data_IF_493519031446
#
_entry.id   IF_493519031446
#
_cell.length_a   1.000
_cell.length_b   1.000
_cell.length_c   1.000
_cell.angle_alpha   90.00
_cell.angle_beta   90.00
_cell.angle_gamma   90.00
#
_symmetry.space_group_name_H-M   'P 1'
#
loop_
_entity.id
_entity.type
_entity.pdbx_description
1 polymer ?
#
# COMPACT_ATOMS: atom_id res chain seq x y z
N UNK A 1 8.73 5.90 -4.52
CA UNK A 1 8.13 5.93 -3.05
C UNK A 1 8.86 7.51 -2.25
N UNK A 2 9.78 7.90 -2.25
CA UNK A 2 11.02 8.49 -1.49
C UNK A 2 11.04 9.78 -2.01
N UNK A 3 10.66 10.00 -3.78
CA UNK A 3 10.91 11.13 -4.92
C UNK A 3 9.13 11.48 -4.41
N UNK A 4 8.07 10.60 -4.30
CA UNK A 4 6.60 11.24 -4.01
C UNK A 4 6.60 12.23 -2.76
N UNK A 5 7.11 11.40 -1.81
CA UNK A 5 6.92 11.33 -0.20
C UNK A 5 7.50 13.19 -0.30
N UNK A 6 9.03 13.10 -0.42
CA UNK A 6 10.00 14.04 -0.48
C UNK A 6 9.54 15.24 -1.03
N UNK A 7 9.08 15.18 -2.50
CA UNK A 7 9.43 15.82 -3.72
C UNK A 7 11.06 16.09 -4.35
N UNK A 8 11.88 15.04 -3.62
CA UNK A 8 13.07 15.17 -3.89
C UNK A 8 13.81 14.05 -5.12
N UNK A 9 14.71 13.89 -6.18
CA UNK A 9 15.26 13.21 -6.84
C UNK A 9 15.21 11.89 -5.70
N UNK A 10 15.47 10.46 -5.78
CA UNK A 10 15.61 9.66 -5.06
C UNK A 10 17.20 9.42 -4.26
N UNK A 11 18.10 9.73 -5.26
CA UNK A 11 19.10 10.14 -4.67
C UNK A 11 19.41 11.62 -3.65
N UNK A 12 18.69 12.24 -4.24
CA UNK A 12 18.88 13.91 -2.88
C UNK A 12 17.87 13.46 -1.73
N UNK A 13 16.84 12.31 -1.73
CA UNK A 13 16.37 12.11 -0.73
C UNK A 13 16.94 11.01 0.10
N UNK A 14 17.81 10.58 -0.22
CA UNK A 14 18.85 9.76 0.41
C UNK A 14 18.46 8.19 0.47
N UNK A 15 17.93 8.06 -0.85
CA UNK A 15 17.26 6.60 -1.05
C UNK A 15 17.16 5.92 -2.85
N UNK A 16 18.62 6.15 -3.12
CA UNK A 16 19.11 5.85 -4.57
C UNK A 16 18.70 4.81 -4.82
N UNK A 17 18.62 4.11 -4.28
CA UNK A 17 17.67 2.33 -5.32
C UNK A 17 17.15 1.74 -3.97
N UNK A 18 16.34 0.87 -4.67
CA UNK A 18 15.48 -0.17 -3.45
C UNK A 18 15.94 -0.58 -1.93
N UNK A 19 15.66 0.10 -0.79
CA UNK A 19 15.62 -0.17 0.28
C UNK A 19 15.80 -1.76 0.72
N UNK A 20 17.16 -2.24 1.14
CA UNK A 20 17.91 -4.22 1.54
C UNK A 20 16.36 -3.74 2.63
N UNK A 21 16.70 -5.67 2.83
CA UNK A 21 16.38 -5.68 4.05
C UNK A 21 17.71 -5.16 5.23
N UNK A 22 17.04 -4.50 6.25
CA UNK A 22 17.47 -4.23 7.84
C UNK A 22 18.51 -2.81 6.95
N UNK A 23 18.37 -2.55 5.78
CA UNK A 23 19.20 -1.20 5.18
C UNK A 23 18.79 -0.15 6.05
N UNK A 24 19.86 0.71 5.47
CA UNK A 24 19.14 2.26 6.09
C UNK A 24 18.40 3.07 4.69
N UNK A 25 17.07 3.48 5.75
CA UNK A 25 16.43 3.71 4.93
C UNK A 25 16.41 5.52 4.27
N UNK A 26 15.12 5.99 4.22
CA UNK A 26 14.99 7.22 4.03
C UNK A 26 15.44 7.94 5.58
N UNK A 27 16.57 8.94 5.18
CA UNK A 27 17.64 9.24 6.75
C UNK A 27 15.86 10.16 6.86
N UNK A 28 15.78 10.05 8.73
CA UNK A 28 14.65 10.82 8.98
C UNK A 28 14.48 11.90 9.27
N UNK A 29 15.68 13.39 8.84
CA UNK A 29 15.78 14.31 8.38
C UNK A 29 15.14 14.69 6.86
N UNK A 30 14.40 13.73 6.04
CA UNK A 30 13.89 14.00 5.33
C UNK A 30 12.38 14.73 5.40
N UNK A 31 12.08 15.56 5.07
CA UNK A 31 10.79 16.70 5.38
C UNK A 31 9.90 15.70 4.45
N UNK A 32 8.51 15.23 4.72
CA UNK A 32 7.84 14.78 3.89
C UNK A 32 6.13 15.50 3.96
N UNK A 33 5.74 15.07 2.56
CA UNK A 33 4.22 15.36 2.18
C UNK A 33 3.31 15.60 3.84
N UNK A 34 3.39 14.09 3.97
CA UNK A 34 2.59 13.93 5.19
C UNK A 34 3.08 15.04 6.70
N UNK A 35 3.99 15.43 6.89
CA UNK A 35 4.67 16.23 7.95
C UNK A 35 4.17 17.68 7.70
N UNK A 36 3.82 17.62 6.09
CA UNK A 36 3.66 19.17 5.35
C UNK A 36 2.29 19.47 6.12
N UNK A 37 1.34 18.41 5.77
CA UNK A 37 0.34 18.20 5.70
C UNK A 37 -0.50 18.40 7.13
N UNK A 38 0.28 17.89 7.73
CA UNK A 38 0.18 17.34 9.35
C UNK A 38 0.01 18.76 10.00
N UNK A 39 1.30 19.71 10.07
CA UNK A 39 1.34 21.02 10.60
C UNK A 39 0.51 22.10 10.14
N UNK A 40 -0.18 21.74 9.03
CA UNK A 40 -1.17 22.95 8.73
C UNK A 40 -2.73 21.91 8.82
N UNK A 41 -2.94 20.74 9.65
CA UNK A 41 -3.79 20.59 10.51
C UNK A 41 -4.82 19.37 9.57
N UNK A 42 -3.91 18.40 8.89
CA UNK A 42 -4.53 17.49 8.35
C UNK A 42 -4.54 16.31 9.41
N UNK A 43 -5.41 15.70 9.46
CA UNK A 43 -5.53 14.07 9.78
C UNK A 43 -4.26 13.11 8.64
N UNK A 44 -3.37 12.30 8.64
CA UNK A 44 -2.67 11.62 7.94
C UNK A 44 -2.80 9.85 8.52
N UNK A 45 -3.02 9.58 7.02
CA UNK A 45 -3.00 8.03 7.62
C UNK A 45 -2.09 7.16 6.35
N UNK A 46 -1.30 6.57 6.71
CA UNK A 46 -0.69 5.27 5.47
C UNK A 46 -1.11 4.12 5.66
N UNK A 47 -1.90 3.55 4.36
CA UNK A 47 -2.37 1.77 4.43
C UNK A 47 -1.73 1.43 3.13
N UNK A 48 -0.88 0.32 3.47
CA UNK A 48 -0.52 -0.48 1.93
C UNK A 48 1.04 -0.84 2.24
N UNK A 49 2.01 -0.55 1.45
CA UNK A 49 3.19 -0.43 1.40
C UNK A 49 4.17 0.75 1.51
N UNK A 50 5.17 0.30 2.66
CA UNK A 50 6.31 1.95 2.78
C UNK A 50 7.36 1.49 1.88
N UNK A 51 8.10 0.31 2.35
CA UNK A 51 9.38 0.28 1.72
C UNK A 51 10.53 1.49 1.43
N UNK A 52 10.32 2.32 2.43
CA UNK A 52 11.68 3.07 3.07
C UNK A 52 12.46 3.16 3.79
N UNK A 53 12.68 1.96 4.51
CA UNK A 53 13.36 1.17 5.54
C UNK A 53 12.72 1.02 7.05
N UNK A 54 13.23 0.60 7.66
CA UNK A 54 12.21 0.48 8.98
C UNK A 54 13.39 0.42 10.27
N UNK A 55 14.86 0.86 10.36
CA UNK A 55 15.85 0.89 11.13
C UNK A 55 16.15 2.57 11.75
N UNK A 56 16.20 2.18 12.85
CA UNK A 56 16.46 3.67 13.56
C UNK A 56 15.25 5.09 13.43
N UNK A 57 14.44 5.10 13.01
CA UNK A 57 13.40 6.01 13.53
C UNK A 57 12.63 6.77 12.03
N UNK A 58 12.96 5.66 10.58
CA UNK A 58 12.51 5.99 9.44
C UNK A 58 11.42 5.13 8.98
N UNK A 59 10.37 5.18 10.15
CA UNK A 59 8.94 4.42 9.81
C UNK A 59 7.75 5.44 8.96
N UNK A 60 6.61 4.94 9.24
CA UNK A 60 5.40 5.81 8.18
C UNK A 60 5.47 6.87 10.04
N UNK A 61 5.03 5.97 10.74
CA UNK A 61 4.49 7.25 12.30
C UNK A 61 6.12 8.23 12.18
N UNK A 62 7.27 7.85 12.21
CA UNK A 62 8.00 8.89 12.51
C UNK A 62 8.32 10.14 11.23
N UNK A 63 7.35 9.82 10.16
CA UNK A 63 7.82 10.49 8.93
C UNK A 63 6.03 10.79 8.77
N UNK A 64 5.75 11.62 9.42
CA UNK A 64 4.51 12.60 9.43
C UNK A 64 3.28 11.51 9.70
N UNK A 65 3.16 10.40 9.30
CA UNK A 65 1.45 9.58 9.02
C UNK A 65 1.28 9.46 10.54
N UNK A 66 0.04 9.45 11.31
CA UNK A 66 -0.94 9.38 12.82
C UNK A 66 -1.42 7.81 12.47
N UNK A 67 -1.39 7.41 11.46
CA UNK A 67 -1.87 5.73 11.55
C UNK A 67 -0.79 5.44 10.36
N UNK A 68 -0.55 3.66 10.05
CA UNK A 68 0.19 2.82 9.55
C UNK A 68 -1.14 1.53 9.30
N UNK A 69 -0.82 1.15 8.70
CA UNK A 69 -1.42 -0.18 8.40
C UNK A 69 -0.57 -0.90 7.40
N UNK A 70 -0.17 -1.79 7.16
CA UNK A 70 1.13 -2.59 5.53
C UNK A 70 2.19 -3.38 6.36
N UNK A 71 2.54 -3.48 5.25
CA UNK A 71 4.13 -4.28 4.56
C UNK A 71 4.80 -2.80 4.84
N UNK A 72 6.15 -3.09 5.37
CA UNK A 72 7.38 -2.08 5.60
C UNK A 72 8.48 -2.90 4.38
N UNK A 73 8.37 -4.03 3.74
CA UNK A 73 9.63 -4.37 2.85
C UNK A 73 9.00 -4.08 1.49
N UNK A 74 9.48 -4.76 0.70
CA UNK A 74 9.26 -4.35 -1.18
C UNK A 74 8.03 -5.29 -1.47
N UNK A 75 7.82 -6.66 -0.78
CA UNK A 75 6.30 -7.68 -1.25
C UNK A 75 6.08 -8.12 0.19
N UNK A 76 4.70 -8.62 0.05
CA UNK A 76 4.26 -9.77 0.60
C UNK A 76 3.66 -10.67 -0.12
N UNK A 77 3.08 -12.11 0.39
CA UNK A 77 2.53 -12.65 0.08
C UNK A 77 1.18 -12.11 0.12
N UNK A 78 -0.21 -11.70 -0.66
CA UNK A 78 -1.28 -11.12 0.02
C UNK A 78 -2.06 -12.22 0.80
N UNK A 79 -1.75 -13.54 1.10
CA UNK A 79 -2.97 -13.96 2.06
C UNK A 79 -1.70 -14.55 3.52
N UNK A 80 -0.69 -14.62 3.09
CA UNK A 80 -0.13 -15.09 4.49
C UNK A 80 0.98 -13.80 4.77
N UNK A 81 1.04 -12.94 4.20
CA UNK A 81 1.62 -11.71 4.60
C UNK A 81 2.92 -11.72 5.03
N UNK A 82 3.84 -12.55 4.22
CA UNK A 82 4.93 -13.36 4.37
C UNK A 82 5.87 -12.41 3.36
N UNK A 83 6.89 -11.35 3.51
CA UNK A 83 8.09 -11.39 2.57
C UNK A 83 8.67 -12.93 2.35
N UNK A 84 8.78 -12.75 0.79
CA UNK A 84 9.39 -13.93 0.22
C UNK A 84 10.44 -13.17 -0.87
N UNK A 85 11.15 -12.57 -0.59
CA UNK A 85 11.66 -12.51 -2.05
C UNK A 85 13.51 -12.54 -1.45
N UNK A 86 13.60 -12.73 -0.52
CA UNK A 86 15.14 -13.01 0.20
C UNK A 86 14.70 -14.32 1.32
N UNK A 87 15.25 -15.29 1.45
CA UNK A 87 15.06 -16.30 2.75
C UNK A 87 16.07 -15.72 4.21
N UNK A 88 15.50 -16.11 5.05
CA UNK A 88 13.78 -16.89 5.25
C UNK A 88 13.05 -15.31 4.87
N UNK A 89 11.80 -16.56 4.94
CA UNK A 89 10.59 -15.98 4.93
C UNK A 89 10.13 -15.55 6.31
N UNK A 90 10.04 -13.70 6.61
CA UNK A 90 9.50 -13.58 7.55
C UNK A 90 8.30 -12.10 7.44
N UNK A 91 7.13 -12.31 8.30
CA UNK A 91 6.04 -12.03 7.99
C UNK A 91 6.55 -10.55 8.30
N UNK A 92 5.38 -9.53 7.44
CA UNK A 92 5.41 -8.53 7.54
C UNK A 92 4.34 -7.49 7.44
N UNK A 93 3.30 -7.37 8.58
CA UNK A 93 2.11 -7.01 8.76
C UNK A 93 1.73 -6.23 10.02
N UNK A 94 1.45 -4.86 9.88
CA UNK A 94 2.07 -3.82 10.74
C UNK A 94 0.65 -3.14 11.07
N UNK A 95 0.17 -3.14 12.25
CA UNK A 95 -0.85 -1.83 12.66
C UNK A 95 0.13 -0.81 13.55
N UNK A 96 0.27 0.51 13.39
CA UNK A 96 1.33 1.13 13.76
C UNK A 96 2.76 0.34 14.36
N UNK A 97 3.42 0.09 14.96
CA UNK A 97 4.15 -0.53 15.75
C UNK A 97 4.71 -2.05 15.63
N UNK A 98 2.86 -2.51 16.47
CA UNK A 98 2.84 -3.75 16.76
C UNK A 98 2.08 -4.84 15.03
N UNK A 99 2.52 -5.60 15.26
CA UNK A 99 2.63 -6.90 14.06
C UNK A 99 1.41 -7.35 14.56
N UNK A 100 0.36 -7.67 13.16
CA UNK A 100 -0.54 -8.14 13.33
C UNK A 100 -1.25 -9.51 12.96
N UNK A 101 -1.32 -10.42 12.77
CA UNK A 101 -1.52 -11.58 12.19
C UNK A 101 -3.20 -11.69 11.35
N UNK A 102 -3.42 -11.74 9.94
CA UNK A 102 -4.53 -11.78 9.31
C UNK A 102 -4.89 -13.02 8.62
N UNK A 103 -3.95 -14.21 8.64
CA UNK A 103 -3.58 -15.27 7.93
C UNK A 103 -4.84 -15.59 6.99
N UNK A 104 -4.51 -15.99 5.72
CA UNK A 104 -5.79 -15.72 5.07
C UNK A 104 -6.62 -14.92 4.28
N UNK A 105 -6.81 -13.45 5.20
CA UNK A 105 -7.40 -12.59 4.11
C UNK A 105 -6.86 -11.52 3.69
N UNK A 106 -7.24 -11.73 2.24
CA UNK A 106 -6.84 -10.88 1.20
C UNK A 106 -5.82 -9.36 1.53
N UNK A 107 -4.79 -9.02 1.48
CA UNK A 107 -4.47 -7.99 1.71
C UNK A 107 -5.00 -6.64 1.34
N UNK A 108 -5.43 -6.53 -0.35
CA UNK A 108 -5.97 -5.68 -0.53
C UNK A 108 -7.57 -5.20 0.23
N UNK A 109 -8.25 -6.39 0.50
CA UNK A 109 -9.69 -6.18 1.38
C UNK A 109 -9.34 -6.14 2.92
N UNK A 110 -7.96 -6.20 3.34
CA UNK A 110 -7.28 -5.93 4.94
C UNK A 110 -7.33 -4.09 4.32
N UNK A 111 -6.49 -3.76 3.69
CA UNK A 111 -6.36 -2.53 3.17
C UNK A 111 -7.78 -1.42 2.99
N UNK A 112 -8.73 -2.30 2.33
CA UNK A 112 -9.94 -0.99 2.05
C UNK A 112 -10.39 -1.09 3.32
N UNK A 113 -10.67 -1.97 4.46
CA UNK A 113 -11.24 -2.11 5.73
C UNK A 113 -11.09 -1.10 6.52
N UNK A 114 -9.40 -0.75 6.14
CA UNK A 114 -8.04 0.19 7.17
C UNK A 114 -8.96 1.63 6.80
N UNK A 115 -8.70 1.46 5.13
CA UNK A 115 -8.88 2.81 4.41
C UNK A 115 -10.26 4.13 4.87
N UNK A 116 -11.51 2.69 4.60
CA UNK A 116 -12.61 3.23 5.01
C UNK A 116 -12.69 3.55 6.21
N UNK A 117 -12.21 2.55 7.55
CA UNK A 117 -12.56 3.39 8.54
C UNK A 117 -11.71 4.53 8.77
N UNK A 118 -10.53 4.69 8.12
CA UNK A 118 -9.73 5.99 8.43
C UNK A 118 -10.25 7.11 7.94
N UNK A 119 -11.04 7.27 6.53
CA UNK A 119 -11.87 8.20 6.06
C UNK A 119 -13.21 8.42 7.02
N UNK A 120 -14.05 7.12 7.77
CA UNK A 120 -14.54 7.54 8.54
C UNK A 120 -14.60 8.44 9.56
N UNK A 121 -13.48 8.25 10.18
CA UNK A 121 -13.33 8.70 11.51
C UNK A 121 -12.98 10.37 11.59
N UNK A 122 -12.81 10.52 9.76
CA UNK A 122 -11.65 12.03 10.04
C UNK A 122 -12.75 12.73 9.03
N UNK A 123 -13.79 12.18 8.49
CA UNK A 123 -14.92 13.01 7.70
C UNK A 123 -15.42 14.08 7.89
N UNK A 124 -15.22 14.56 9.16
CA UNK A 124 -15.87 15.81 9.77
C UNK A 124 -14.49 16.91 9.67
N UNK A 125 -12.98 16.69 9.37
CA UNK A 125 -11.85 17.68 8.97
C UNK A 125 -11.35 17.21 7.51
N UNK A 126 -10.49 17.83 7.27
CA UNK A 126 -9.55 17.37 6.34
C UNK A 126 -8.18 16.44 6.92
N UNK A 127 -8.24 15.31 5.91
CA UNK A 127 -7.05 14.24 5.99
C UNK A 127 -6.68 13.99 4.41
N UNK A 128 -5.46 13.62 5.15
CA UNK A 128 -4.42 13.09 3.66
C UNK A 128 -4.14 11.20 3.56
N UNK A 129 -4.88 10.88 3.30
CA UNK A 129 -4.66 9.30 3.09
C UNK A 129 -3.96 8.73 1.79
N UNK A 130 -2.76 8.09 2.02
CA UNK A 130 -1.85 7.96 1.06
C UNK A 130 -2.17 5.88 1.16
N UNK A 131 -2.73 5.83 -0.07
CA UNK A 131 -3.22 4.46 0.05
C UNK A 131 -1.95 3.66 -1.05
N UNK A 132 -0.70 3.16 -0.87
CA UNK A 132 0.20 2.79 -1.56
C UNK A 132 -0.20 1.14 -2.33
N UNK A 133 -1.04 0.54 -2.76
CA UNK A 133 -1.58 -0.61 -3.20
C UNK A 133 -0.10 -0.96 -3.64
N UNK A 134 0.31 -2.54 -3.31
CA UNK A 134 0.94 -3.53 -3.38
C UNK A 134 0.82 -4.11 -4.74
N UNK A 135 -0.48 -4.68 -5.01
CA UNK A 135 -1.31 -5.24 -6.46
C UNK A 135 -0.75 -4.15 -7.63
N UNK A 136 -0.61 -4.43 -8.68
CA UNK A 136 -0.47 -5.42 -9.31
C UNK A 136 1.27 -6.04 -9.25
N UNK A 137 1.95 -6.05 -7.81
CA UNK A 137 3.22 -6.33 -8.24
C UNK A 137 3.21 -8.09 -7.73
N UNK A 138 4.04 -8.88 -8.26
CA UNK A 138 4.04 -10.15 -7.81
C UNK A 138 3.93 -9.94 -5.96
N UNK A 139 3.18 -11.43 -5.69
CA UNK A 139 2.73 -12.50 -6.24
C UNK A 139 1.33 -12.27 -7.30
N UNK A 140 1.43 -12.86 -8.30
CA UNK A 140 0.16 -12.55 -9.53
C UNK A 140 -1.57 -13.23 -8.70
N UNK A 141 -2.14 -12.78 -7.50
CA UNK A 141 -2.69 -13.42 -7.00
C UNK A 141 -4.07 -12.56 -7.15
N UNK A 142 -5.07 -12.49 -8.17
CA UNK A 142 -6.12 -11.77 -8.25
C UNK A 142 -7.09 -12.62 -8.03
N UNK A 143 -8.34 -11.78 -7.62
CA UNK A 143 -9.22 -12.30 -6.91
C UNK A 143 -10.46 -12.99 -8.31
N UNK A 144 -11.68 -13.85 -7.84
CA UNK A 144 -11.27 -15.01 -8.61
C UNK A 144 -12.67 -14.46 -9.87
N UNK A 145 -13.13 -13.67 -9.46
CA UNK A 145 -14.39 -12.78 -10.91
C UNK A 145 -13.41 -12.28 -11.72
N UNK A 146 -12.30 -11.29 -11.63
CA UNK A 146 -11.70 -11.16 -12.50
C UNK A 146 -10.24 -12.44 -13.26
N UNK A 147 -10.48 -13.56 -12.89
CA UNK A 147 -9.56 -14.83 -13.00
C UNK A 147 -11.20 -15.44 -14.01
N UNK A 148 -12.10 -15.08 -13.62
CA UNK A 148 -13.10 -16.12 -14.77
C UNK A 148 -13.71 -15.25 -15.61
N UNK A 149 -13.55 -13.80 -15.65
CA UNK A 149 -13.40 -12.82 -17.01
C UNK A 149 -12.67 -13.17 -18.09
N UNK A 150 -11.11 -12.99 -17.60
CA UNK A 150 -10.65 -13.54 -18.41
C UNK A 150 -9.94 -14.55 -18.99
N UNK A 151 -10.78 -15.77 -18.02
CA UNK A 151 -10.41 -17.34 -18.86
C UNK A 151 -10.86 -17.85 -20.05
N UNK A 152 -12.35 -17.13 -20.58
CA UNK A 152 -12.19 -17.37 -21.85
C UNK A 152 -11.27 -16.98 -22.69
N UNK A 153 -10.80 -15.67 -22.65
CA UNK A 153 -9.93 -15.17 -23.68
C UNK A 153 -8.11 -16.58 -23.83
N UNK A 154 -7.96 -16.83 -22.43
CA UNK A 154 -6.78 -17.71 -21.96
C UNK A 154 -6.81 -18.99 -22.78
N UNK A 155 -8.42 -19.44 -22.73
CA UNK A 155 -8.38 -21.03 -23.30
C UNK A 155 -8.64 -20.58 -24.92
N UNK A 156 -9.09 -19.42 -25.13
CA UNK A 156 -9.39 -19.45 -26.93
C UNK A 156 -7.90 -19.37 -27.47
N UNK A 157 -6.38 -19.09 -26.79
CA UNK A 157 -5.42 -18.44 -27.10
C UNK A 157 -5.33 -16.96 -27.39
N UNK A 158 -6.48 -16.35 -27.13
CA UNK A 158 -6.40 -14.65 -27.52
C UNK A 158 -5.84 -14.33 -26.32
N UNK A 159 -5.25 -14.74 -25.52
CA UNK A 159 -4.13 -14.83 -24.14
C UNK A 159 -3.20 -15.12 -24.04
N UNK A 160 -2.28 -14.95 -23.75
CA UNK A 160 -1.13 -16.01 -23.11
C UNK A 160 -1.25 -15.61 -21.72
N UNK A 161 -1.00 -16.98 -21.29
CA UNK A 161 -0.88 -16.94 -19.70
C UNK A 161 -0.14 -15.94 -18.72
N UNK A 162 0.88 -14.92 -19.08
CA UNK A 162 1.48 -14.19 -18.62
C UNK A 162 0.16 -13.65 -17.76
N UNK A 163 -0.04 -13.05 -19.37
CA UNK A 163 -1.19 -11.44 -19.85
C UNK A 163 -2.68 -11.75 -18.72
N UNK A 164 -2.60 -13.33 -18.79
CA UNK A 164 -3.80 -13.53 -18.27
C UNK A 164 -3.97 -13.60 -16.88
N UNK A 165 -2.84 -13.79 -15.83
CA UNK A 165 -2.44 -13.39 -14.29
C UNK A 165 -2.37 -12.16 -14.32
N UNK A 166 -1.74 -11.01 -14.83
CA UNK A 166 -1.06 -9.59 -14.55
C UNK A 166 -2.58 -8.89 -15.12
N UNK A 167 -3.43 -9.07 -16.27
CA UNK A 167 -4.75 -7.96 -16.28
C UNK A 167 -5.42 -8.80 -15.33
N UNK A 168 -6.08 -9.72 -14.98
CA UNK A 168 -6.94 -10.52 -13.68
C UNK A 168 -6.45 -9.09 -12.69
N UNK A 169 -5.26 -8.95 -11.98
CA UNK A 169 -4.56 -8.48 -10.82
C UNK A 169 -4.92 -6.84 -11.18
N UNK A 170 -4.80 -6.66 -12.60
CA UNK A 170 -4.61 -5.24 -12.29
C UNK A 170 -6.52 -4.66 -12.64
N UNK A 171 -7.36 -5.87 -13.11
CA UNK A 171 -8.75 -5.73 -12.78
C UNK A 171 -9.22 -5.74 -11.55
N UNK A 172 -8.53 -6.48 -10.68
CA UNK A 172 -8.59 -6.79 -8.95
C UNK A 172 -8.19 -5.03 -8.47
N UNK A 173 -6.87 -4.28 -8.76
CA UNK A 173 -6.88 -3.54 -8.54
C UNK A 173 -7.57 -2.15 -8.87
N UNK A 174 -8.33 -2.25 -10.01
CA UNK A 174 -9.18 -1.02 -10.35
C UNK A 174 -10.38 -1.12 -9.76
N UNK A 175 -11.16 -2.37 -9.76
CA UNK A 175 -12.22 -2.65 -8.31
C UNK A 175 -11.66 -2.26 -7.28
N UNK A 176 -10.97 -2.50 -6.37
CA UNK A 176 -10.66 -2.32 -4.90
C UNK A 176 -10.46 -0.68 -5.14
N UNK A 177 -9.89 0.10 -5.92
CA UNK A 177 -10.20 1.76 -6.26
C UNK A 177 -10.84 1.89 -6.19
N UNK A 178 -12.35 1.34 -7.17
CA UNK A 178 -13.31 1.98 -7.48
C UNK A 178 -14.15 1.91 -5.98
N UNK A 179 -13.70 0.57 -5.25
CA UNK A 179 -14.81 0.37 -3.30
C UNK A 179 -14.08 2.04 -2.67
N UNK A 180 -13.01 2.39 -3.14
CA UNK A 180 -12.53 3.56 -2.11
C UNK A 180 -13.45 4.53 -2.70
N UNK A 181 -13.50 5.18 -3.94
CA UNK A 181 -13.72 6.04 -4.20
C UNK A 181 -15.64 6.16 -4.40
N UNK A 182 -15.70 5.38 -4.51
CA UNK A 182 -17.91 4.87 -4.14
C UNK A 182 -17.86 5.08 -2.11
N UNK A 183 -16.90 4.94 -1.79
CA UNK A 183 -17.28 4.56 -0.35
C UNK A 183 -17.13 6.50 -0.05
N UNK A 184 -15.93 7.60 -0.39
CA UNK A 184 -15.90 9.13 -0.51
C UNK A 184 -17.35 9.14 -0.98
N UNK A 185 -17.88 9.03 -2.03
CA UNK A 185 -18.58 9.81 -2.61
C UNK A 185 -20.04 8.86 -1.90
N UNK A 186 -19.98 7.88 -1.38
CA UNK A 186 -21.55 7.81 -0.09
C UNK A 186 -21.19 8.77 0.98
N UNK A 187 -20.01 8.99 1.42
CA UNK A 187 -19.82 9.94 2.60
C UNK A 187 -19.42 11.57 2.07
N UNK A 188 -20.14 11.34 1.13
CA UNK A 188 -20.39 12.83 0.12
C UNK A 188 -18.88 13.81 0.73
N UNK A 189 -17.53 13.19 0.58
CA UNK A 189 -16.57 14.13 0.93
C UNK A 189 -16.24 14.21 -0.77
N UNK A 190 -16.55 13.66 -2.03
CA UNK A 190 -15.85 14.01 -3.55
C UNK A 190 -15.74 15.23 -4.11
N UNK A 191 -16.72 16.25 -3.01
CA UNK A 191 -16.70 17.52 -3.78
C UNK A 191 -15.83 18.48 -3.01
N UNK A 192 -14.59 17.88 -2.15
CA UNK A 192 -13.86 18.80 -0.74
C UNK A 192 -13.06 17.88 -0.64
#
# INVERSE_FOLDING_TARGET
RAAMLTGRTPFRAGVPGNVPINGLGMPDEQFTIAEMLKSNGYATGIVGKWHLGEVNGGGPLDQGFDIFFGHKRGCIDNYSHFFYWSGPNVHDLWRGTEEVWEDGHYFSDLMLREAKGFISDNRDRPFFLYLPFNIPHYPLQAEQEWRDYYRPALESKQMPENRFHYASLVSTLDEKVGEVLAYVERLGLTDN
#
